data_IF_187116075313
#
_entry.id   IF_187116075313
#
_cell.length_a   1.000
_cell.length_b   1.000
_cell.length_c   1.000
_cell.angle_alpha   90.00
_cell.angle_beta   90.00
_cell.angle_gamma   90.00
#
_symmetry.space_group_name_H-M   'P 1'
#
loop_
_entity.id
_entity.type
_entity.pdbx_description
1 polymer ?
#
# COMPACT_ATOMS: atom_id res chain seq x y z
N UNK A 1 8.30 22.56 -18.70
CA UNK A 1 8.77 21.44 -18.76
C UNK A 1 8.68 20.56 -17.82
N UNK A 2 8.50 20.76 -16.46
CA UNK A 2 8.96 19.82 -15.48
C UNK A 2 7.85 19.61 -14.79
N UNK A 3 6.66 20.09 -15.21
CA UNK A 3 5.18 19.04 -13.98
C UNK A 3 4.73 18.55 -14.91
N UNK A 4 5.02 18.63 -16.28
CA UNK A 4 3.92 17.42 -17.32
C UNK A 4 4.86 15.99 -17.59
N UNK A 5 6.07 16.01 -17.12
CA UNK A 5 7.09 14.96 -17.29
C UNK A 5 7.03 14.14 -15.50
N UNK A 6 6.70 15.07 -14.73
CA UNK A 6 6.32 13.93 -13.19
C UNK A 6 4.96 13.02 -13.31
N UNK A 7 4.03 14.03 -13.99
CA UNK A 7 2.26 13.63 -14.37
C UNK A 7 2.69 12.21 -15.14
N UNK A 8 3.39 12.79 -15.92
CA UNK A 8 3.46 11.24 -16.84
C UNK A 8 4.27 9.87 -15.81
N UNK A 9 5.19 10.13 -15.30
CA UNK A 9 5.86 9.36 -14.89
C UNK A 9 5.43 8.46 -13.65
N UNK A 10 4.26 9.35 -12.94
CA UNK A 10 3.58 8.65 -11.96
C UNK A 10 2.84 7.56 -12.29
N UNK A 11 1.90 8.56 -12.99
CA UNK A 11 0.87 7.56 -14.13
C UNK A 11 1.34 6.00 -14.61
N UNK A 12 2.69 6.33 -15.14
CA UNK A 12 3.15 4.61 -15.79
C UNK A 12 3.30 3.89 -14.36
N UNK A 13 3.68 4.42 -13.11
CA UNK A 13 3.84 3.38 -11.76
C UNK A 13 2.43 3.18 -11.62
N UNK A 14 1.67 3.72 -11.33
CA UNK A 14 0.43 3.52 -10.94
C UNK A 14 -0.38 2.65 -11.77
N UNK A 15 -0.28 2.64 -13.26
CA UNK A 15 -0.82 1.49 -13.99
C UNK A 15 0.51 -0.02 -13.46
N UNK A 16 1.41 -0.13 -13.39
CA UNK A 16 2.52 -0.89 -12.91
C UNK A 16 1.87 -1.68 -11.74
N UNK A 17 1.54 -0.85 -10.62
CA UNK A 17 0.81 -1.14 -9.82
C UNK A 17 -0.48 -1.74 -9.76
N UNK A 18 -1.56 -0.82 -10.82
CA UNK A 18 -2.76 -1.72 -10.95
C UNK A 18 -2.39 -3.28 -11.28
N UNK A 19 -1.40 -3.23 -12.34
CA UNK A 19 -1.16 -4.93 -13.19
C UNK A 19 -0.38 -5.62 -11.62
N UNK A 20 0.39 -5.66 -11.32
CA UNK A 20 0.87 -6.40 -9.65
C UNK A 20 -0.40 -6.78 -9.17
N UNK A 21 -0.98 -5.77 -8.54
CA UNK A 21 -2.11 -5.95 -7.67
C UNK A 21 -3.37 -7.19 -8.35
N UNK A 22 -3.48 -6.91 -10.04
CA UNK A 22 -4.72 -7.82 -10.55
C UNK A 22 -3.76 -9.11 -10.48
N UNK A 23 -2.20 -8.88 -10.66
CA UNK A 23 -1.40 -10.44 -10.99
C UNK A 23 -1.47 -11.33 -9.30
N UNK A 24 -1.55 -10.68 -8.33
CA UNK A 24 -1.85 -11.21 -6.62
C UNK A 24 -2.98 -11.57 -6.79
N UNK A 25 -4.25 -10.76 -7.63
CA UNK A 25 -5.78 -11.42 -7.29
C UNK A 25 -5.61 -12.98 -7.93
N UNK A 26 -5.16 -12.88 -9.41
CA UNK A 26 -4.97 -14.15 -9.41
C UNK A 26 -4.32 -15.70 -9.17
N UNK A 27 -3.49 -15.08 -8.21
CA UNK A 27 -2.43 -15.82 -7.47
C UNK A 27 -2.88 -16.23 -6.32
N UNK A 28 -3.95 -15.54 -5.61
CA UNK A 28 -4.75 -15.98 -4.27
C UNK A 28 -5.65 -16.79 -5.05
N UNK A 29 -6.22 -16.80 -5.93
CA UNK A 29 -7.41 -17.40 -6.46
C UNK A 29 -7.11 -18.46 -7.14
N UNK A 30 -6.04 -18.75 -7.85
CA UNK A 30 -5.44 -19.98 -7.84
C UNK A 30 -4.53 -20.55 -7.30
N UNK A 31 -4.52 -20.45 -5.72
CA UNK A 31 -4.05 -21.20 -4.37
C UNK A 31 -2.59 -21.56 -4.24
N UNK A 32 -1.81 -19.78 -5.09
CA UNK A 32 -0.50 -19.81 -5.00
C UNK A 32 -0.05 -19.53 -3.43
N UNK A 33 1.23 -19.94 -2.79
CA UNK A 33 1.30 -20.09 -1.84
C UNK A 33 1.36 -18.45 -0.93
N UNK A 34 1.05 -18.37 -0.13
CA UNK A 34 0.48 -17.13 0.58
C UNK A 34 2.25 -16.50 0.84
N UNK A 35 3.00 -16.86 1.45
CA UNK A 35 5.07 -16.60 1.37
C UNK A 35 4.62 -15.75 -0.15
N UNK A 36 4.39 -16.64 -1.16
CA UNK A 36 4.78 -15.98 -2.69
C UNK A 36 4.09 -14.76 -3.07
N UNK A 37 2.41 -14.51 -2.19
CA UNK A 37 2.18 -13.62 -2.35
C UNK A 37 2.51 -12.37 -1.46
N UNK A 38 2.75 -12.60 -0.10
CA UNK A 38 3.17 -11.40 0.60
C UNK A 38 4.53 -11.24 -0.09
N UNK A 39 5.30 -11.90 -0.83
CA UNK A 39 6.31 -11.14 -1.50
C UNK A 39 5.64 -10.28 -2.52
N UNK A 40 4.93 -10.37 -3.07
CA UNK A 40 3.91 -9.38 -3.91
C UNK A 40 3.75 -8.15 -3.61
N UNK A 41 3.00 -9.06 -2.32
CA UNK A 41 2.08 -7.99 -1.38
C UNK A 41 3.38 -6.46 -1.24
N UNK A 42 4.50 -7.00 -0.58
CA UNK A 42 5.50 -6.17 -0.47
C UNK A 42 5.80 -5.43 -1.70
N UNK A 43 6.26 -6.32 -2.90
CA UNK A 43 6.40 -4.88 -3.58
C UNK A 43 5.77 -4.06 -4.17
N UNK A 44 4.06 -4.51 -4.31
CA UNK A 44 2.99 -3.96 -4.44
C UNK A 44 3.29 -2.33 -3.10
N UNK A 45 3.70 -2.59 -1.84
CA UNK A 45 3.77 -1.92 -0.83
C UNK A 45 4.86 -0.60 -1.31
N UNK A 46 6.20 -1.19 -1.74
CA UNK A 46 7.36 -0.38 -2.27
C UNK A 46 7.02 0.31 -2.82
N UNK A 47 6.67 0.41 -4.08
CA UNK A 47 6.00 0.60 -5.35
C UNK A 47 5.43 2.10 -5.15
N UNK A 48 4.21 1.66 -4.00
CA UNK A 48 2.84 2.74 -4.15
C UNK A 48 4.04 3.43 -3.16
N UNK A 49 4.29 3.60 -1.91
CA UNK A 49 5.13 3.98 -1.04
C UNK A 49 6.32 5.29 -1.87
N UNK A 50 6.95 4.32 -3.42
CA UNK A 50 8.14 5.21 -4.20
C UNK A 50 7.51 6.03 -4.94
N UNK A 51 5.52 5.88 -5.38
CA UNK A 51 4.77 6.77 -6.37
C UNK A 51 4.61 7.70 -5.61
N UNK A 52 3.69 7.72 -4.29
CA UNK A 52 3.66 9.05 -3.25
C UNK A 52 4.98 9.91 -3.04
N UNK A 53 5.80 9.48 -2.50
CA UNK A 53 7.01 9.86 -2.14
C UNK A 53 7.76 11.05 -3.28
N UNK A 54 7.29 10.67 -4.55
CA UNK A 54 7.76 11.19 -5.21
C UNK A 54 6.16 12.51 -5.65
N UNK A 55 5.43 11.91 -5.52
CA UNK A 55 4.11 13.17 -5.81
C UNK A 55 4.60 14.26 -4.25
N UNK A 56 4.89 13.95 -2.60
CA UNK A 56 5.50 14.67 -1.91
C UNK A 56 6.52 15.21 -1.94
N UNK A 57 7.61 14.62 -2.81
CA UNK A 57 8.47 15.63 -2.75
C UNK A 57 7.99 16.87 -3.95
N UNK A 58 7.26 16.90 -4.85
CA UNK A 58 6.53 17.61 -5.71
C UNK A 58 5.81 18.73 -5.14
N UNK A 59 4.76 18.30 -3.87
CA UNK A 59 4.15 18.89 -2.59
C UNK A 59 5.12 20.27 -2.58
N UNK A 60 5.56 19.45 -1.57
CA UNK A 60 6.97 20.03 -0.77
C UNK A 60 7.61 21.23 -1.32
N UNK A 61 8.13 20.58 -2.40
CA UNK A 61 8.76 21.97 -3.39
C UNK A 61 8.00 22.93 -3.79
N UNK A 62 6.61 22.41 -4.11
CA UNK A 62 5.76 23.47 -5.02
C UNK A 62 4.94 24.56 -3.81
N UNK A 63 4.71 24.19 -2.29
CA UNK A 63 4.56 24.38 -1.02
C UNK A 63 5.34 25.47 -0.76
N UNK A 64 6.19 25.85 -0.97
CA UNK A 64 7.62 26.49 -0.04
C UNK A 64 7.58 27.97 -1.86
N UNK A 65 7.38 27.79 -2.53
CA UNK A 65 7.68 28.96 -3.60
C UNK A 65 6.36 29.75 -3.59
N UNK A 66 6.82 31.15 -3.44
CA UNK A 66 6.39 32.27 -3.74
C UNK A 66 6.30 33.57 -2.74
N UNK A 67 6.43 33.08 -0.71
CA UNK A 67 5.72 33.66 -0.51
C UNK A 67 6.85 34.92 0.96
N UNK A 68 5.91 35.76 1.59
CA UNK A 68 5.89 36.61 2.50
C UNK A 68 6.13 35.74 4.03
N UNK A 69 6.47 36.58 5.19
CA UNK A 69 7.11 36.00 6.17
C UNK A 69 5.81 35.38 6.98
N UNK A 70 4.90 35.26 6.59
CA UNK A 70 3.62 35.46 7.17
C UNK A 70 3.00 33.76 6.62
N UNK A 71 3.16 33.83 5.50
CA UNK A 71 2.37 32.91 4.35
C UNK A 71 3.24 31.53 4.73
N UNK A 72 5.05 31.64 4.97
CA UNK A 72 5.60 30.59 5.48
C UNK A 72 4.86 29.15 6.38
N UNK A 73 4.81 30.33 7.62
CA UNK A 73 4.19 29.62 8.57
C UNK A 73 3.53 29.00 8.40
N UNK A 74 1.89 29.45 7.85
CA UNK A 74 1.01 28.24 7.27
C UNK A 74 0.88 27.29 6.35
N UNK A 75 2.80 27.42 5.46
CA UNK A 75 2.78 26.46 4.49
C UNK A 75 3.28 25.40 4.97
N UNK A 76 4.38 25.84 6.03
CA UNK A 76 5.22 24.75 6.94
C UNK A 76 3.95 23.81 7.64
N UNK A 77 3.06 24.40 8.65
CA UNK A 77 1.87 23.72 9.01
C UNK A 77 0.97 22.90 8.05
N UNK A 78 1.00 23.05 6.85
CA UNK A 78 0.16 22.49 6.08
C UNK A 78 1.06 21.36 5.36
N UNK A 79 2.47 21.69 5.29
CA UNK A 79 3.47 20.18 4.75
C UNK A 79 3.88 19.39 5.89
N UNK A 80 4.10 20.04 7.06
CA UNK A 80 3.86 18.94 8.37
C UNK A 80 2.73 17.97 8.36
N UNK A 81 1.68 18.39 8.64
CA UNK A 81 0.49 18.13 8.73
C UNK A 81 0.19 16.80 7.52
N UNK A 82 0.66 17.16 5.99
CA UNK A 82 0.49 16.61 4.98
C UNK A 82 1.43 15.21 4.80
N UNK A 83 3.03 15.41 5.53
CA UNK A 83 3.27 14.56 6.06
C UNK A 83 3.28 13.69 7.04
N UNK A 84 2.91 14.31 7.83
CA UNK A 84 2.02 13.16 9.61
C UNK A 84 1.08 12.18 8.84
N UNK A 85 0.55 12.86 7.57
CA UNK A 85 -0.65 11.88 7.59
C UNK A 85 -0.56 11.15 6.52
N UNK A 86 0.72 11.23 5.28
CA UNK A 86 1.47 10.14 4.52
C UNK A 86 2.29 9.70 5.38
N UNK A 87 2.90 9.39 6.67
CA UNK A 87 3.43 8.66 7.28
C UNK A 87 2.75 7.76 8.31
N UNK A 88 2.08 8.24 8.78
CA UNK A 88 0.47 7.76 9.57
C UNK A 88 0.62 6.26 9.15
N UNK A 89 0.79 4.93 9.41
CA UNK A 89 0.27 3.80 9.44
C UNK A 89 -0.93 3.40 10.12
N UNK A 90 -1.91 3.08 9.68
CA UNK A 90 -3.65 2.60 10.04
C UNK A 90 -3.38 1.91 10.80
N UNK A 91 -4.13 2.09 12.85
CA UNK A 91 -4.05 1.27 13.47
C UNK A 91 -5.07 0.08 13.34
N UNK A 92 -4.34 -0.95 13.73
CA UNK A 92 -4.61 -2.10 13.21
C UNK A 92 -6.11 -2.22 14.24
N UNK A 93 -7.32 -1.88 13.64
CA UNK A 93 -8.72 -2.49 14.18
C UNK A 93 -8.37 -3.60 15.04
N UNK A 94 -9.06 -3.90 15.87
CA UNK A 94 -9.45 -5.39 16.52
C UNK A 94 -10.84 -6.02 15.60
N UNK A 95 -10.35 -7.16 15.00
CA UNK A 95 -10.97 -7.80 13.24
C UNK A 95 -11.81 -8.71 14.47
N UNK A 96 -13.34 -8.58 14.24
CA UNK A 96 -14.30 -9.70 14.77
C UNK A 96 -14.15 -10.57 13.75
N UNK A 97 -13.69 -12.03 14.35
CA UNK A 97 -13.42 -12.93 13.31
C UNK A 97 -14.69 -13.35 13.08
N UNK A 98 -15.03 -13.61 12.03
CA UNK A 98 -16.46 -13.87 11.41
C UNK A 98 -16.83 -14.08 9.93
N UNK A 99 -15.17 -14.40 9.40
CA UNK A 99 -15.42 -14.75 7.45
C UNK A 99 -14.52 -16.58 7.68
N UNK A 100 -16.07 -17.17 7.12
CA UNK A 100 -15.75 -18.45 6.32
C UNK A 100 -15.01 -18.64 5.22
N UNK A 101 -14.22 -17.35 5.05
CA UNK A 101 -13.44 -17.55 3.88
C UNK A 101 -12.53 -16.29 3.77
N UNK A 102 -11.45 -16.68 4.38
CA UNK A 102 -9.99 -15.46 4.63
C UNK A 102 -9.49 -14.92 2.95
N UNK A 103 -9.85 -15.94 2.27
CA UNK A 103 -9.36 -16.23 0.83
C UNK A 103 -10.40 -14.73 0.37
N UNK A 104 -11.58 -14.79 0.42
CA UNK A 104 -12.55 -14.13 -0.51
C UNK A 104 -12.67 -12.53 0.09
N UNK A 105 -12.50 -11.99 1.54
CA UNK A 105 -11.80 -11.21 1.32
C UNK A 105 -10.51 -10.61 1.43
N UNK A 106 -9.30 -10.99 1.19
CA UNK A 106 -8.19 -10.89 0.84
C UNK A 106 -8.04 -10.24 -1.12
N UNK A 107 -8.92 -11.40 -1.38
CA UNK A 107 -9.40 -10.87 -3.26
C UNK A 107 -10.73 -9.54 -3.16
N UNK A 108 -11.39 -9.45 -2.59
CA UNK A 108 -12.47 -8.33 -2.27
C UNK A 108 -11.50 -7.20 -2.11
N UNK A 109 -10.06 -7.11 -0.93
CA UNK A 109 -9.19 -6.05 -0.45
C UNK A 109 -8.23 -5.43 -1.49
N UNK A 110 -7.65 -6.61 -2.20
CA UNK A 110 -7.05 -6.18 -3.86
C UNK A 110 -7.91 -5.64 -4.94
N UNK A 111 -9.47 -6.14 -4.80
CA UNK A 111 -10.12 -5.09 -5.71
C UNK A 111 -10.17 -3.95 -5.47
N UNK A 112 -10.57 -3.10 -4.00
CA UNK A 112 -10.95 -2.06 -3.40
C UNK A 112 -8.89 -1.38 -3.93
N UNK A 113 -8.30 -1.97 -3.94
CA UNK A 113 -6.45 -1.55 -3.94
C UNK A 113 -6.36 -0.87 -5.47
N UNK A 114 -7.17 -1.55 -6.68
CA UNK A 114 -6.87 -1.37 -7.83
C UNK A 114 -8.32 -0.42 -7.79
N UNK A 115 -9.11 -0.68 -7.67
CA UNK A 115 -10.10 1.08 -8.10
C UNK A 115 -9.76 1.99 -7.29
N UNK A 116 -9.10 2.10 -5.98
CA UNK A 116 -8.31 2.96 -5.38
C UNK A 116 -7.33 3.65 -6.91
N UNK A 117 -6.13 3.06 -6.84
CA UNK A 117 -5.29 2.97 -7.85
C UNK A 117 -5.98 3.58 -9.14
N UNK A 118 -6.35 3.28 -9.60
CA UNK A 118 -7.05 3.96 -11.00
C UNK A 118 -7.95 5.45 -10.42
N UNK A 119 -8.54 5.24 -9.33
CA UNK A 119 -9.17 6.83 -8.96
C UNK A 119 -7.98 7.89 -8.69
N UNK A 120 -6.57 7.29 -7.96
CA UNK A 120 -5.10 8.38 -8.56
C UNK A 120 -4.94 8.47 -9.43
N UNK A 121 -5.07 7.83 -10.56
CA UNK A 121 -4.70 7.97 -11.84
C UNK A 121 -5.49 9.05 -12.10
N UNK A 122 -6.66 8.99 -12.17
CA UNK A 122 -7.72 9.94 -12.88
C UNK A 122 -7.65 11.46 -11.82
N UNK A 123 -7.22 11.52 -10.71
CA UNK A 123 -7.09 12.69 -10.47
C UNK A 123 -6.07 13.44 -10.29
N UNK A 124 -4.75 12.51 -10.80
CA UNK A 124 -3.45 13.12 -11.24
C UNK A 124 -3.81 13.82 -12.99
N UNK A 125 -5.14 12.92 -13.89
CA UNK A 125 -5.28 13.58 -15.26
C UNK A 125 -6.13 14.15 -15.01
N UNK A 126 -6.89 14.79 -14.07
CA UNK A 126 -7.97 16.11 -14.08
C UNK A 126 -6.88 16.90 -12.68
N UNK A 127 -6.03 16.99 -12.67
CA UNK A 127 -4.92 18.25 -11.80
C UNK A 127 -5.66 18.13 -10.63
N UNK A 128 -6.13 17.31 -9.69
CA UNK A 128 -6.62 17.12 -8.54
C UNK A 128 -5.57 18.08 -7.37
N UNK A 129 -6.15 18.54 -6.34
CA UNK A 129 -4.97 18.61 -5.15
C UNK A 129 -3.91 17.56 -5.10
N UNK A 130 -2.96 18.31 -4.68
CA UNK A 130 -1.50 16.65 -4.34
C UNK A 130 -1.78 16.96 -3.14
N UNK A 131 -2.40 17.28 -2.02
CA UNK A 131 -2.47 16.79 -1.04
C UNK A 131 -3.63 15.84 -0.84
N UNK A 132 -4.94 15.82 -1.66
CA UNK A 132 -5.95 15.02 -1.62
C UNK A 132 -5.51 13.60 -2.25
N UNK A 133 -4.53 13.63 -3.37
CA UNK A 133 -4.02 12.64 -3.83
C UNK A 133 -2.79 11.81 -2.95
N UNK A 134 -2.40 12.81 -1.95
CA UNK A 134 -1.54 12.44 -0.84
C UNK A 134 -1.95 11.16 0.11
N UNK A 135 -3.44 11.44 0.17
CA UNK A 135 -4.27 10.93 1.24
C UNK A 135 -4.77 9.40 0.92
N UNK A 136 -5.06 10.02 -0.66
CA UNK A 136 -5.06 8.67 -1.21
C UNK A 136 -4.33 7.31 -1.53
N UNK A 137 -2.70 8.04 -1.66
CA UNK A 137 -1.53 7.21 -1.34
C UNK A 137 -1.46 6.42 0.22
N UNK A 138 -2.14 6.86 1.18
CA UNK A 138 -1.66 6.50 2.37
C UNK A 138 -3.12 5.75 2.04
N UNK A 139 -4.04 5.46 1.98
CA UNK A 139 -5.16 4.76 1.96
C UNK A 139 -4.98 3.77 1.28
N UNK A 140 -4.43 3.84 0.09
CA UNK A 140 -3.66 2.38 -0.52
C UNK A 140 -2.71 1.48 0.14
N UNK A 141 -1.96 2.75 0.73
CA UNK A 141 -0.75 1.76 1.56
C UNK A 141 -1.73 0.73 2.84
N UNK A 142 -2.79 1.64 3.63
CA UNK A 142 -3.27 0.53 4.58
C UNK A 142 -4.22 -0.25 4.49
N UNK A 143 -4.67 -0.21 3.22
CA UNK A 143 -5.44 -1.56 2.57
C UNK A 143 -4.12 -2.44 1.74
N UNK A 144 -3.44 -2.63 1.62
CA UNK A 144 -2.24 -3.26 0.91
C UNK A 144 -1.23 -3.35 2.25
N UNK A 145 -1.52 -3.40 3.54
CA UNK A 145 -1.24 -3.46 5.21
C UNK A 145 -1.85 -4.36 5.17
N UNK A 146 -3.71 -4.31 5.38
CA UNK A 146 -4.50 -5.46 5.36
C UNK A 146 -4.85 -6.52 4.74
N UNK A 147 -4.32 -6.46 3.40
CA UNK A 147 -3.90 -7.84 3.03
C UNK A 147 -2.65 -8.10 3.14
N UNK A 148 -1.96 -8.23 3.96
CA UNK A 148 -0.50 -8.29 4.24
C UNK A 148 -1.18 -9.25 5.27
N UNK A 149 -1.76 -8.60 6.28
CA UNK A 149 -2.06 -9.25 7.77
C UNK A 149 -3.52 -10.34 7.70
N UNK A 150 -3.99 -10.18 6.66
CA UNK A 150 -5.47 -11.08 6.25
C UNK A 150 -3.98 -12.76 6.12
N UNK A 151 -2.69 -12.53 4.61
CA UNK A 151 -2.54 -13.68 4.07
C UNK A 151 -1.40 -14.09 5.46
N UNK A 152 -0.52 -13.10 6.33
CA UNK A 152 -0.50 -13.97 8.03
C UNK A 152 -1.17 -14.65 8.59
N UNK A 153 -2.45 -14.38 9.17
CA UNK A 153 -3.60 -15.01 9.22
C UNK A 153 -4.15 -16.42 8.45
N UNK A 154 -3.97 -16.30 7.38
CA UNK A 154 -4.36 -17.77 6.40
C UNK A 154 -3.29 -18.72 6.43
N UNK A 155 -1.92 -17.82 6.05
CA UNK A 155 -0.84 -19.01 6.20
C UNK A 155 -0.80 -19.72 7.94
N UNK A 156 -0.72 -19.05 8.70
CA UNK A 156 -1.07 -19.79 10.03
C UNK A 156 -1.63 -20.42 10.27
N UNK A 157 -3.35 -20.28 9.92
CA UNK A 157 -4.23 -21.19 10.15
C UNK A 157 -3.99 -22.33 9.16
N UNK A 158 -3.45 -22.21 7.64
CA UNK A 158 -3.41 -23.22 6.86
C UNK A 158 -2.06 -23.88 6.91
N UNK A 159 -0.96 -23.76 7.64
CA UNK A 159 0.69 -24.16 7.32
C UNK A 159 1.22 -24.22 9.25
N UNK A 160 0.42 -23.49 10.04
CA UNK A 160 0.95 -24.23 11.38
C UNK A 160 0.85 -24.45 12.24
N UNK A 161 -0.87 -25.22 11.96
CA UNK A 161 -1.36 -26.00 12.80
C UNK A 161 -1.06 -27.37 12.04
N UNK A 162 -0.03 -27.92 13.16
CA UNK A 162 0.28 -29.56 12.37
C UNK A 162 0.82 -30.16 13.42
N UNK A 163 0.81 -31.82 13.78
CA UNK A 163 1.21 -32.42 14.78
C UNK A 163 2.67 -33.01 14.52
N UNK A 164 3.61 -32.25 13.64
CA UNK A 164 4.95 -32.55 13.26
C UNK A 164 5.73 -31.19 14.31
N UNK A 165 6.50 -31.58 15.00
CA UNK A 165 7.27 -30.41 15.80
C UNK A 165 8.38 -30.01 14.60
N UNK A 166 9.34 -30.79 13.96
CA UNK A 166 10.03 -30.17 13.11
C UNK A 166 9.33 -29.37 11.63
N UNK A 167 8.47 -29.91 11.14
CA UNK A 167 7.96 -29.03 10.42
C UNK A 167 6.96 -27.39 10.89
N UNK A 168 6.49 -28.36 11.82
CA UNK A 168 6.35 -26.63 12.48
C UNK A 168 7.49 -25.68 12.72
N UNK A 169 8.64 -25.89 13.31
CA UNK A 169 9.62 -24.99 13.53
C UNK A 169 9.86 -24.71 12.46
N UNK A 170 9.98 -25.11 11.23
CA UNK A 170 10.23 -24.50 9.62
C UNK A 170 9.60 -23.65 9.24
N UNK A 171 8.21 -23.94 9.59
CA UNK A 171 7.30 -23.20 9.08
C UNK A 171 6.82 -22.04 9.66
N UNK A 172 7.36 -21.87 11.16
CA UNK A 172 7.47 -20.62 11.84
C UNK A 172 8.97 -19.97 11.19
N UNK A 173 9.64 -20.31 11.10
CA UNK A 173 11.36 -19.50 10.27
C UNK A 173 10.66 -18.96 9.33
N UNK A 174 9.76 -19.80 8.64
CA UNK A 174 8.97 -19.30 7.24
C UNK A 174 8.23 -18.42 7.20
N UNK A 175 7.44 -18.36 8.15
CA UNK A 175 6.45 -16.92 8.74
C UNK A 175 7.69 -15.89 9.01
N UNK A 176 8.56 -16.01 10.12
CA UNK A 176 9.35 -14.66 10.36
C UNK A 176 9.94 -14.23 8.96
N UNK A 177 10.76 -14.89 8.35
CA UNK A 177 11.08 -14.50 6.94
C UNK A 177 10.55 -13.67 6.45
N UNK A 178 8.80 -14.01 5.83
CA UNK A 178 7.66 -14.08 5.32
C UNK A 178 7.40 -12.40 5.84
N UNK A 179 7.67 -12.12 7.08
CA UNK A 179 6.94 -10.84 7.73
C UNK A 179 8.03 -10.08 7.47
N UNK A 180 9.30 -10.24 7.99
CA UNK A 180 10.43 -9.74 8.18
C UNK A 180 10.80 -9.25 6.19
N UNK A 181 10.07 -9.76 5.18
CA UNK A 181 10.11 -9.12 3.74
C UNK A 181 9.02 -8.07 3.70
N UNK A 182 8.33 -8.73 4.57
CA UNK A 182 6.73 -7.41 4.45
C UNK A 182 7.31 -6.44 5.32
N UNK A 183 7.96 -5.88 5.86
CA UNK A 183 8.28 -4.86 6.88
C UNK A 183 9.23 -4.39 6.00
N UNK A 184 10.02 -5.23 5.23
CA UNK A 184 11.02 -4.05 4.60
C UNK A 184 10.41 -2.80 3.70
#
# INVERSE_FOLDING_TARGET
MKKENLKKDIVVRLRRIQGQVKGIEKMVSGEVCCRDVLVQIAAVRAANNKAGALLLKNFAKNCMIGETSEDTSKNMERLVSTLLLFLRSGNIKERKTSSENLKEEIVKKLQEIQGQVEGIEKMIQFESCCQDILVQFASVRENINEVGVLLVENYAQSCLITDDEEVTNKNIDDLISTMLSFLK
#
